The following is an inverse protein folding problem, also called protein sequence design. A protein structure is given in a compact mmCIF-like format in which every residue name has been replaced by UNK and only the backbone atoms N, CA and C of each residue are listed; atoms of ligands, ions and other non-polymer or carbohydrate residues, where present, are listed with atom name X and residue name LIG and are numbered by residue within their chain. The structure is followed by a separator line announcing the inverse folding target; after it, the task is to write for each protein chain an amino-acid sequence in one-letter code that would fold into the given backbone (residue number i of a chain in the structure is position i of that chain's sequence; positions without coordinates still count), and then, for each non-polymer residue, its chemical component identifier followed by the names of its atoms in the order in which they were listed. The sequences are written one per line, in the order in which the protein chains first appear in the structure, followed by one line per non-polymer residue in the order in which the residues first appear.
data_IF_177355684868
#
_entry.id   IF_177355684868
#
_cell.length_a   1.000
_cell.length_b   1.000
_cell.length_c   1.000
_cell.angle_alpha   90.00
_cell.angle_beta   90.00
_cell.angle_gamma   90.00
#
_symmetry.space_group_name_H-M   'P 1'
#
loop_
_entity.id
_entity.type
_entity.pdbx_description
1 polymer ?
#
# COMPACT_ATOMS: atom_id res chain seq x y z
N UNK A 1 3.11 -4.05 -8.59
CA UNK A 1 4.44 -5.00 -9.28
C UNK A 1 5.65 -4.45 -9.52
N UNK A 2 5.71 -3.08 -9.26
CA UNK A 2 7.28 -2.76 -9.17
C UNK A 2 7.65 -2.27 -8.17
N UNK A 3 6.98 -1.95 -7.33
CA UNK A 3 7.93 -2.23 -5.91
C UNK A 3 8.45 -4.21 -5.50
N UNK A 4 7.90 -5.16 -5.88
CA UNK A 4 8.07 -6.41 -5.39
C UNK A 4 9.46 -6.79 -6.29
N UNK A 5 9.69 -5.88 -8.14
CA UNK A 5 10.74 -6.33 -8.47
C UNK A 5 11.89 -5.55 -8.09
N UNK A 6 11.70 -4.43 -7.38
CA UNK A 6 13.17 -3.69 -6.67
C UNK A 6 13.05 -4.19 -5.26
N UNK A 7 12.56 -5.24 -4.86
CA UNK A 7 13.11 -5.98 -3.65
C UNK A 7 12.58 -5.09 -2.36
N UNK A 8 11.49 -4.24 -2.58
CA UNK A 8 10.88 -3.14 -1.77
C UNK A 8 9.92 -3.91 -0.86
N UNK A 9 10.07 -4.29 0.10
CA UNK A 9 8.95 -4.76 1.01
C UNK A 9 8.96 -4.28 2.65
N UNK A 10 9.14 -2.99 2.63
CA UNK A 10 8.56 -2.26 3.68
C UNK A 10 8.55 -0.55 2.96
N UNK A 11 7.70 0.09 3.22
CA UNK A 11 7.22 1.56 2.78
C UNK A 11 5.95 2.39 3.70
N UNK A 12 6.27 3.46 4.10
CA UNK A 12 4.99 4.39 4.27
C UNK A 12 3.86 4.41 3.40
N UNK A 13 2.74 4.33 3.64
CA UNK A 13 1.55 4.76 3.05
C UNK A 13 0.78 5.73 3.35
N UNK A 14 1.58 7.03 2.44
CA UNK A 14 0.54 8.09 2.88
C UNK A 14 -0.42 8.54 2.10
N UNK A 15 -1.67 8.71 2.88
CA UNK A 15 -2.70 9.22 2.54
C UNK A 15 -3.35 10.66 2.33
N UNK A 16 -2.18 11.40 2.31
CA UNK A 16 -2.01 12.41 1.96
C UNK A 16 -3.59 13.63 2.48
N UNK A 17 -3.76 12.84 3.86
CA UNK A 17 -4.81 13.85 4.30
C UNK A 17 -6.16 13.55 4.27
N UNK A 18 -6.01 11.93 3.23
CA UNK A 18 -7.48 11.40 3.24
C UNK A 18 -8.21 10.70 4.00
N UNK A 19 -9.77 10.62 4.74
CA UNK A 19 -9.51 9.59 5.44
C UNK A 19 -9.95 8.25 5.11
N UNK A 20 -9.13 7.26 6.07
CA UNK A 20 -8.83 6.11 5.70
C UNK A 20 -10.11 4.93 5.31
N UNK A 21 -10.85 5.37 4.32
CA UNK A 21 -12.23 4.50 3.75
C UNK A 21 -12.19 4.38 2.50
N UNK A 22 -13.22 4.02 2.11
CA UNK A 22 -13.30 3.61 0.17
C UNK A 22 -12.10 3.32 -0.23
N UNK A 23 -11.87 3.88 -1.54
CA UNK A 23 -10.75 3.73 -2.69
C UNK A 23 -9.57 3.91 -1.75
N UNK A 24 -8.85 4.37 -0.81
CA UNK A 24 -7.96 4.60 0.38
C UNK A 24 -7.22 2.89 0.85
N UNK A 25 -8.60 2.65 1.54
CA UNK A 25 -9.08 1.31 1.85
C UNK A 25 -8.81 0.42 1.08
N UNK A 26 -9.22 0.19 0.08
CA UNK A 26 -9.03 -0.45 -1.19
C UNK A 26 -7.61 -1.19 -1.79
N UNK A 27 -7.14 0.58 -1.62
CA UNK A 27 -5.78 0.47 -2.14
C UNK A 27 -4.93 -0.40 -1.22
N UNK A 28 -4.82 0.02 -0.39
CA UNK A 28 -3.70 -0.61 1.11
C UNK A 28 -4.73 -1.96 1.24
N UNK A 29 -5.43 -2.67 0.96
CA UNK A 29 -5.88 -4.06 1.35
C UNK A 29 -5.26 -4.96 -0.46
N UNK A 30 -5.03 -4.18 -0.78
CA UNK A 30 -4.58 -4.63 -2.05
C UNK A 30 -2.96 -4.77 -2.15
N UNK A 31 -2.31 -3.69 -1.52
CA UNK A 31 -0.85 -3.94 -1.33
C UNK A 31 -0.67 -4.59 -0.02
N UNK A 32 -1.33 -5.13 0.93
CA UNK A 32 -1.01 -5.56 1.63
C UNK A 32 -1.45 -7.40 1.48
N UNK A 33 -2.36 -7.49 0.55
CA UNK A 33 -2.55 -8.73 0.13
C UNK A 33 -1.47 -9.18 -1.41
N UNK A 34 -0.50 -8.47 -1.52
CA UNK A 34 0.34 -8.56 -2.51
C UNK A 34 2.01 -9.22 -1.64
N UNK A 35 2.05 -8.44 -0.16
CA UNK A 35 2.87 -9.25 0.77
C UNK A 35 3.51 -7.87 1.05
N UNK A 36 3.55 -6.32 0.06
CA UNK A 36 4.17 -5.29 0.73
C UNK A 36 3.42 -4.80 2.29
N UNK A 37 4.64 -4.33 3.03
CA UNK A 37 4.33 -4.42 4.16
C UNK A 37 4.49 -2.49 4.53
N UNK A 38 3.76 -2.05 5.66
CA UNK A 38 3.27 -0.32 5.84
C UNK A 38 2.10 -0.22 6.56
#
# INVERSE_FOLDING_TARGET
KQAKIKGITEIVFDRSGYPYHGRIKALAEGMRGQGIKF
#
